data_IF_790917954452
#
_entry.id   IF_790917954452
#
_cell.length_a   1.000
_cell.length_b   1.000
_cell.length_c   1.000
_cell.angle_alpha   90.00
_cell.angle_beta   90.00
_cell.angle_gamma   90.00
#
_symmetry.space_group_name_H-M   'P 1'
#
loop_
_entity.id
_entity.type
_entity.pdbx_description
1 polymer ?
#
# COMPACT_ATOMS: atom_id res chain seq x y z
N UNK A 1 2.18 24.60 52.55
CA UNK A 1 2.35 25.97 53.11
C UNK A 1 1.74 26.53 54.62
N UNK A 2 0.07 25.66 54.86
CA UNK A 2 -0.45 25.69 55.92
C UNK A 2 0.74 25.86 57.17
N UNK A 3 1.53 24.64 57.53
CA UNK A 3 2.00 24.75 58.87
C UNK A 3 2.82 25.91 59.16
N UNK A 4 4.12 26.34 58.16
CA UNK A 4 4.87 27.47 58.37
C UNK A 4 4.03 28.41 58.78
N UNK A 5 3.13 28.88 58.08
CA UNK A 5 2.18 30.41 57.98
C UNK A 5 1.33 30.22 59.68
N UNK A 6 1.25 29.02 59.72
CA UNK A 6 -0.11 28.86 61.03
C UNK A 6 1.29 28.95 62.68
N UNK A 7 2.47 28.47 62.02
CA UNK A 7 3.50 28.54 62.82
C UNK A 7 4.47 30.32 63.44
N UNK A 8 4.21 30.83 61.88
CA UNK A 8 4.30 32.18 62.14
C UNK A 8 3.30 33.33 62.66
N UNK A 9 1.83 32.61 62.68
CA UNK A 9 0.44 33.32 63.54
C UNK A 9 0.83 33.02 64.79
N UNK A 10 1.01 31.70 65.30
CA UNK A 10 0.97 31.51 66.73
C UNK A 10 2.56 32.08 67.40
N UNK A 11 3.65 32.30 66.67
CA UNK A 11 4.65 33.13 66.89
C UNK A 11 4.80 34.70 67.55
N UNK A 12 3.49 35.10 66.22
CA UNK A 12 3.29 37.02 66.13
C UNK A 12 2.75 36.69 67.35
N UNK A 13 1.58 36.26 67.58
CA UNK A 13 0.28 36.29 68.52
C UNK A 13 1.22 36.17 70.43
N UNK A 14 2.26 34.97 70.04
CA UNK A 14 3.12 34.89 71.52
C UNK A 14 3.73 35.96 71.68
N UNK A 15 3.84 36.92 70.65
CA UNK A 15 5.07 38.10 70.95
C UNK A 15 4.23 39.24 71.08
N UNK A 16 2.65 39.15 71.14
CA UNK A 16 1.98 40.30 71.48
C UNK A 16 1.34 40.14 72.76
N UNK A 17 0.96 38.85 73.25
CA UNK A 17 0.78 38.55 74.31
C UNK A 17 1.58 38.32 75.18
N UNK A 18 3.19 38.44 74.97
CA UNK A 18 4.41 38.72 75.99
C UNK A 18 4.40 39.97 75.81
N UNK A 19 4.22 41.13 75.04
CA UNK A 19 4.32 42.45 75.29
C UNK A 19 2.71 43.15 75.68
N UNK A 20 1.75 42.37 75.81
CA UNK A 20 0.12 42.42 76.78
C UNK A 20 1.02 42.53 78.21
N UNK A 21 1.50 41.31 78.42
CA UNK A 21 1.86 40.01 80.02
C UNK A 21 2.50 41.39 80.61
N UNK A 22 3.85 41.38 80.15
CA UNK A 22 5.09 42.44 80.04
C UNK A 22 4.30 43.93 80.63
N UNK A 23 3.04 44.48 80.58
CA UNK A 23 2.53 45.83 80.73
C UNK A 23 1.75 45.97 81.96
N UNK A 24 1.24 44.61 82.34
CA UNK A 24 0.49 44.94 83.79
C UNK A 24 1.50 44.40 85.02
N UNK A 25 2.36 44.30 84.87
CA UNK A 25 3.46 43.81 86.23
C UNK A 25 4.13 45.42 85.92
N UNK A 26 4.17 46.06 86.63
CA UNK A 26 4.88 47.67 86.90
C UNK A 26 5.99 47.32 87.95
N UNK A 27 6.58 47.60 87.30
CA UNK A 27 8.22 47.15 88.23
C UNK A 27 9.89 47.05 87.98
N UNK A 28 9.68 47.53 86.72
CA UNK A 28 11.31 47.47 86.33
C UNK A 28 11.49 48.40 85.75
N UNK A 29 12.84 48.61 85.65
CA UNK A 29 13.20 49.89 84.86
C UNK A 29 13.66 49.97 83.28
N UNK A 30 13.20 51.07 82.22
CA UNK A 30 13.10 51.07 80.92
C UNK A 30 14.27 50.31 80.64
N UNK A 31 15.11 49.98 81.53
CA UNK A 31 16.31 49.05 80.46
C UNK A 31 15.92 47.56 80.07
N UNK A 32 15.28 47.33 81.42
CA UNK A 32 14.60 45.76 81.55
C UNK A 32 13.61 45.44 80.61
N UNK A 33 13.14 46.12 80.11
CA UNK A 33 11.64 45.95 79.19
C UNK A 33 12.46 45.88 77.67
N UNK A 34 13.32 46.98 77.75
CA UNK A 34 14.06 46.83 76.51
C UNK A 34 14.78 45.50 76.52
N UNK A 35 15.55 44.56 77.17
CA UNK A 35 16.54 43.83 77.06
C UNK A 35 15.46 42.79 76.88
N UNK A 36 14.33 42.95 77.82
CA UNK A 36 13.27 41.65 77.44
C UNK A 36 12.58 41.54 75.68
N UNK A 37 12.51 42.70 75.20
CA UNK A 37 12.15 43.05 74.13
C UNK A 37 13.19 42.61 73.00
N UNK A 38 14.61 43.11 73.17
CA UNK A 38 15.54 42.24 72.29
C UNK A 38 15.91 41.04 72.23
N UNK A 39 15.46 40.23 73.57
CA UNK A 39 15.87 38.62 73.70
C UNK A 39 14.52 38.09 72.98
N UNK A 40 13.06 38.78 73.13
CA UNK A 40 12.12 37.97 72.25
C UNK A 40 12.34 38.47 70.99
N UNK A 41 12.78 39.33 70.18
CA UNK A 41 13.34 39.79 68.95
C UNK A 41 14.43 38.19 68.44
N UNK A 42 14.93 38.26 69.51
CA UNK A 42 16.35 37.41 69.10
C UNK A 42 15.73 36.11 68.90
N UNK A 43 14.99 35.27 69.72
CA UNK A 43 14.07 34.51 69.85
C UNK A 43 13.34 34.26 68.33
N UNK A 44 12.61 35.40 67.93
CA UNK A 44 12.04 35.14 66.72
C UNK A 44 12.71 35.86 65.55
N UNK A 45 13.63 36.14 65.53
CA UNK A 45 14.85 36.41 64.06
C UNK A 45 15.26 34.97 64.32
N UNK A 46 15.86 34.07 65.09
CA UNK A 46 16.44 33.04 65.32
C UNK A 46 15.40 31.58 65.08
N UNK A 47 14.43 31.90 65.55
CA UNK A 47 12.97 31.05 64.57
C UNK A 47 12.84 30.76 63.24
N UNK A 48 12.95 32.16 62.51
CA UNK A 48 12.32 32.70 61.49
C UNK A 48 13.56 31.79 60.24
N UNK A 49 14.80 32.47 61.29
CA UNK A 49 16.02 31.81 60.19
C UNK A 49 16.49 30.27 59.75
N UNK A 50 15.74 29.60 61.26
CA UNK A 50 15.85 28.40 61.16
C UNK A 50 15.05 27.63 60.74
N UNK A 51 13.92 28.23 60.55
CA UNK A 51 12.34 27.68 60.03
C UNK A 51 12.05 27.86 58.46
N UNK A 52 12.10 29.25 58.26
CA UNK A 52 11.67 29.97 57.18
C UNK A 52 12.69 29.36 56.11
N UNK A 53 14.13 29.52 56.76
CA UNK A 53 15.28 29.79 55.63
C UNK A 53 15.19 28.14 54.77
N UNK A 54 14.92 26.77 55.43
CA UNK A 54 15.14 26.46 54.51
C UNK A 54 13.71 25.95 53.56
N UNK A 55 12.73 26.12 53.93
CA UNK A 55 11.41 25.70 53.79
C UNK A 55 11.32 27.01 52.36
N UNK A 56 11.80 28.31 52.28
CA UNK A 56 11.98 29.19 51.03
C UNK A 56 13.05 28.74 49.90
N UNK A 57 13.75 28.51 50.56
CA UNK A 57 15.38 27.18 49.70
C UNK A 57 15.11 26.40 48.94
N UNK A 58 13.88 25.30 49.54
CA UNK A 58 12.91 24.30 48.81
C UNK A 58 12.26 24.29 48.02
N UNK A 59 11.44 25.54 48.28
CA UNK A 59 10.55 25.94 47.33
C UNK A 59 11.01 26.85 45.89
N UNK A 60 12.05 27.56 46.07
CA UNK A 60 12.82 28.30 44.83
C UNK A 60 13.29 27.04 44.42
N UNK A 61 14.16 25.95 45.25
CA UNK A 61 15.14 25.01 44.19
C UNK A 61 13.56 24.25 43.08
N UNK A 62 12.44 24.02 44.17
CA UNK A 62 11.38 23.11 42.98
C UNK A 62 10.71 23.75 42.15
N UNK A 63 10.50 25.19 42.30
CA UNK A 63 10.40 25.99 40.95
C UNK A 63 11.44 26.29 39.94
N UNK A 64 12.33 26.45 40.45
CA UNK A 64 13.83 26.05 39.35
C UNK A 64 13.84 24.73 38.57
N UNK A 65 13.63 24.02 39.49
CA UNK A 65 13.43 22.23 38.96
C UNK A 65 12.62 22.34 38.03
N UNK A 66 10.96 22.73 38.30
CA UNK A 66 9.88 22.18 37.17
C UNK A 66 9.94 23.26 35.97
N UNK A 67 10.74 24.75 36.51
CA UNK A 67 10.73 25.66 35.41
C UNK A 67 12.23 25.00 34.31
N UNK A 68 13.10 24.16 34.94
CA UNK A 68 13.59 23.29 34.13
C UNK A 68 13.74 22.41 33.35
N UNK A 69 12.67 21.35 34.33
CA UNK A 69 11.89 20.29 33.63
C UNK A 69 11.26 20.63 32.14
N UNK A 70 10.26 21.59 32.09
CA UNK A 70 9.17 22.08 31.57
C UNK A 70 10.09 22.67 29.81
N UNK A 71 11.23 23.56 30.41
CA UNK A 71 11.75 23.88 29.14
C UNK A 71 12.84 22.80 28.37
N UNK A 72 12.94 21.59 29.11
CA UNK A 72 13.92 20.44 28.52
C UNK A 72 12.56 19.61 27.85
N UNK A 73 11.66 19.46 28.70
CA UNK A 73 10.42 18.36 27.99
C UNK A 73 9.56 19.43 26.62
N UNK A 74 9.62 20.40 26.72
CA UNK A 74 9.21 21.83 25.35
C UNK A 74 10.42 21.38 24.35
N UNK A 75 12.04 21.45 24.74
CA UNK A 75 13.30 21.11 23.81
C UNK A 75 12.76 19.68 23.14
N UNK A 76 12.96 18.88 24.16
CA UNK A 76 12.33 16.88 23.41
C UNK A 76 11.31 17.24 22.40
N UNK A 77 10.27 17.37 22.98
CA UNK A 77 9.08 17.77 21.93
C UNK A 77 9.44 18.61 20.87
N UNK A 78 9.91 19.70 20.49
CA UNK A 78 10.57 20.16 19.79
C UNK A 78 11.30 19.03 18.47
N UNK A 79 12.25 18.60 19.37
CA UNK A 79 13.19 17.65 18.27
C UNK A 79 12.48 16.71 18.09
N UNK A 80 11.61 15.91 18.62
CA UNK A 80 10.80 14.95 18.24
C UNK A 80 10.14 15.29 17.26
N UNK A 81 8.94 16.40 17.38
CA UNK A 81 8.19 17.03 15.71
C UNK A 81 9.07 17.29 15.32
N UNK A 82 10.34 17.59 14.70
CA UNK A 82 11.32 18.07 13.39
C UNK A 82 11.70 16.96 13.16
N UNK A 83 11.89 15.84 13.77
CA UNK A 83 12.35 14.18 13.32
C UNK A 83 11.11 13.45 13.26
N UNK A 84 9.96 13.75 13.22
CA UNK A 84 8.66 13.10 12.60
C UNK A 84 8.30 13.89 11.67
N UNK A 85 8.94 15.01 11.02
CA UNK A 85 9.06 16.02 10.11
C UNK A 85 10.08 15.63 9.25
N UNK A 86 10.84 15.61 8.92
CA UNK A 86 11.70 14.86 9.12
C UNK A 86 11.73 13.73 7.97
N UNK A 87 11.14 12.55 9.12
CA UNK A 87 10.99 11.48 8.52
C UNK A 87 9.64 11.50 7.52
N UNK A 88 8.67 11.72 8.01
CA UNK A 88 7.72 12.08 6.87
C UNK A 88 7.80 12.64 5.31
N UNK A 89 8.48 13.42 5.53
CA UNK A 89 8.91 14.18 4.15
C UNK A 89 10.07 13.21 3.27
N UNK A 90 11.07 12.37 4.25
CA UNK A 90 11.56 11.42 3.78
C UNK A 90 10.54 10.18 3.01
N UNK A 91 9.64 9.78 3.90
CA UNK A 91 9.01 8.75 3.31
C UNK A 91 7.94 9.32 2.28
N UNK A 92 7.71 10.44 2.06
CA UNK A 92 7.10 11.25 0.88
C UNK A 92 7.80 11.28 -0.21
N UNK A 93 8.90 11.97 0.05
CA UNK A 93 9.84 11.66 -1.31
C UNK A 93 10.02 10.30 -1.77
N UNK A 94 10.05 9.43 -0.59
CA UNK A 94 10.67 8.13 -1.26
C UNK A 94 8.92 7.39 -1.89
N UNK A 95 7.89 7.76 -1.66
CA UNK A 95 6.71 7.12 -2.29
C UNK A 95 6.68 7.91 -3.76
N UNK A 96 6.95 8.96 -3.64
CA UNK A 96 6.65 10.18 -5.14
C UNK A 96 7.97 9.40 -6.10
N UNK A 97 9.11 8.58 -5.59
CA UNK A 97 10.39 8.37 -5.96
C UNK A 97 9.45 6.63 -6.76
N UNK A 98 9.25 5.77 -5.81
CA UNK A 98 8.40 4.45 -5.84
C UNK A 98 7.12 4.77 -7.03
N UNK A 99 6.26 6.02 -7.08
CA UNK A 99 5.50 5.90 -7.53
C UNK A 99 5.57 6.14 -9.06
N UNK A 100 7.09 6.93 -9.16
CA UNK A 100 7.45 6.82 -10.70
C UNK A 100 7.94 6.00 -11.22
N UNK A 101 8.81 5.58 -10.44
CA UNK A 101 9.42 4.11 -11.00
C UNK A 101 8.31 2.95 -11.01
N UNK A 102 6.96 2.88 -10.68
CA UNK A 102 6.16 1.96 -10.88
C UNK A 102 5.50 2.40 -11.97
N UNK A 103 5.44 3.59 -12.58
CA UNK A 103 4.75 4.46 -13.40
C UNK A 103 5.49 3.56 -15.09
N UNK A 104 6.63 3.97 -14.66
CA UNK A 104 7.30 3.82 -16.07
C UNK A 104 7.66 2.29 -15.95
N UNK A 105 7.86 1.21 -15.22
CA UNK A 105 7.62 -0.37 -15.46
C UNK A 105 6.33 -0.50 -15.80
N UNK A 106 5.30 -0.07 -15.18
CA UNK A 106 4.25 -0.53 -15.93
C UNK A 106 4.01 0.27 -17.38
N UNK A 107 4.31 1.16 -17.87
CA UNK A 107 4.50 1.36 -19.24
C UNK A 107 5.34 0.63 -19.95
N UNK A 108 6.27 0.25 -19.65
CA UNK A 108 7.36 -0.33 -19.99
C UNK A 108 6.73 -1.65 -20.41
N UNK A 109 5.84 -2.32 -19.30
CA UNK A 109 5.57 -3.70 -19.15
C UNK A 109 4.30 -3.81 -20.09
N UNK A 110 3.41 -2.65 -20.35
CA UNK A 110 2.05 -2.45 -20.83
C UNK A 110 2.57 -2.51 -22.84
N UNK A 111 3.76 -1.76 -23.42
CA UNK A 111 4.01 -1.87 -24.17
C UNK A 111 5.05 -3.10 -24.81
N UNK A 112 5.60 -3.82 -24.00
CA UNK A 112 6.54 -5.18 -23.85
C UNK A 112 4.80 -6.37 -24.47
N UNK A 113 4.05 -6.18 -23.54
CA UNK A 113 2.50 -7.03 -23.35
C UNK A 113 2.16 -6.57 -25.21
N UNK A 114 1.56 -5.21 -25.30
CA UNK A 114 1.08 -5.26 -26.64
C UNK A 114 1.79 -5.41 -27.86
N UNK A 115 3.10 -5.14 -27.65
CA UNK A 115 4.06 -5.66 -28.83
C UNK A 115 3.46 -7.27 -28.71
N UNK A 116 3.62 -8.41 -27.75
CA UNK A 116 3.33 -9.36 -27.69
C UNK A 116 2.39 -10.04 -28.25
N UNK A 117 1.05 -9.45 -27.84
CA UNK A 117 -0.66 -9.36 -28.36
C UNK A 117 -0.73 -8.99 -30.05
N UNK A 118 0.50 -8.18 -30.60
CA UNK A 118 0.13 -8.22 -32.05
C UNK A 118 0.78 -9.05 -32.58
N UNK A 119 2.21 -9.53 -32.09
CA UNK A 119 3.10 -10.70 -32.99
C UNK A 119 2.00 -11.78 -32.50
N UNK A 120 1.38 -12.60 -31.31
CA UNK A 120 0.50 -13.37 -31.51
C UNK A 120 -0.81 -13.18 -32.45
N UNK A 121 -1.58 -11.84 -32.60
CA UNK A 121 -2.29 -11.82 -33.46
C UNK A 121 -2.34 -11.49 -34.72
N UNK A 122 -0.91 -11.13 -35.17
CA UNK A 122 -0.06 -11.91 -36.63
C UNK A 122 -0.08 -13.01 -37.52
N UNK A 123 0.53 -14.11 -35.95
CA UNK A 123 0.79 -15.40 -36.24
C UNK A 123 -0.24 -15.80 -36.30
N UNK A 124 -0.85 -15.65 -35.53
CA UNK A 124 -3.07 -16.34 -35.70
C UNK A 124 -3.06 -16.08 -37.03
N UNK A 125 -3.71 -15.07 -37.06
CA UNK A 125 -4.14 -14.25 -38.59
C UNK A 125 -2.92 -14.93 -40.13
N UNK A 126 -2.08 -15.46 -39.87
CA UNK A 126 -0.90 -16.08 -40.89
C UNK A 126 -1.20 -17.42 -40.92
N UNK A 127 -1.72 -17.89 -39.43
CA UNK A 127 -1.94 -19.90 -39.32
C UNK A 127 -3.35 -19.53 -39.90
N UNK A 128 -4.50 -18.85 -39.82
CA UNK A 128 -5.71 -18.77 -40.19
C UNK A 128 -5.82 -18.31 -42.13
N UNK A 129 -5.24 -18.14 -42.62
CA UNK A 129 -4.60 -18.13 -44.03
C UNK A 129 -4.18 -18.94 -44.71
N UNK A 130 -3.02 -19.40 -43.78
CA UNK A 130 -2.67 -20.58 -44.28
C UNK A 130 -3.29 -21.88 -44.29
N UNK A 131 -4.34 -21.79 -43.02
CA UNK A 131 -5.69 -22.79 -42.97
C UNK A 131 -6.72 -22.87 -44.12
N UNK A 132 -6.77 -21.58 -44.09
CA UNK A 132 -8.11 -21.07 -45.36
C UNK A 132 -7.57 -21.40 -46.44
N UNK A 133 -6.28 -21.86 -46.91
CA UNK A 133 -5.75 -21.87 -48.50
C UNK A 133 -5.68 -23.57 -48.84
N UNK A 134 -5.18 -24.04 -47.68
CA UNK A 134 -5.27 -25.43 -47.65
C UNK A 134 -6.78 -25.73 -47.59
N UNK A 135 -7.64 -25.63 -47.04
CA UNK A 135 -9.11 -26.04 -47.42
C UNK A 135 -9.27 -25.72 -48.82
N UNK A 136 -9.17 -24.82 -49.17
CA UNK A 136 -9.78 -23.85 -50.48
C UNK A 136 -9.06 -24.94 -51.30
N UNK A 137 -8.01 -25.28 -51.11
CA UNK A 137 -7.34 -25.95 -52.74
C UNK A 137 -7.99 -27.26 -52.56
N UNK A 138 -7.93 -27.81 -51.00
CA UNK A 138 -8.87 -29.40 -51.01
C UNK A 138 -10.18 -29.19 -51.65
N UNK A 139 -10.90 -28.11 -51.55
CA UNK A 139 -12.60 -28.27 -51.83
C UNK A 139 -12.37 -27.77 -53.44
N UNK A 140 -11.31 -27.33 -53.85
CA UNK A 140 -10.94 -27.60 -55.23
C UNK A 140 -11.02 -28.73 -55.87
N UNK A 141 -10.15 -29.59 -55.40
CA UNK A 141 -9.69 -31.03 -55.92
C UNK A 141 -11.21 -31.93 -55.59
N UNK A 142 -11.54 -31.55 -54.52
CA UNK A 142 -12.98 -32.63 -54.32
C UNK A 142 -14.02 -32.20 -55.64
N UNK A 143 -14.31 -30.50 -55.96
CA UNK A 143 -15.49 -30.35 -56.98
C UNK A 143 -14.69 -30.52 -58.00
N UNK A 144 -13.52 -30.87 -58.59
CA UNK A 144 -13.01 -31.12 -59.80
C UNK A 144 -13.16 -32.93 -60.05
N UNK A 145 -13.30 -34.04 -58.56
CA UNK A 145 -13.29 -35.14 -58.85
C UNK A 145 -14.95 -35.70 -58.91
N UNK A 146 -15.69 -34.46 -58.51
CA UNK A 146 -17.35 -34.48 -58.68
C UNK A 146 -17.51 -34.04 -60.31
N UNK A 147 -16.73 -33.43 -60.57
CA UNK A 147 -16.88 -32.95 -61.64
C UNK A 147 -16.26 -34.01 -63.23
N UNK A 148 -15.21 -34.53 -62.46
CA UNK A 148 -14.48 -35.87 -63.39
C UNK A 148 -15.52 -37.21 -63.08
N UNK A 149 -16.43 -37.41 -62.47
CA UNK A 149 -16.97 -38.77 -61.84
C UNK A 149 -18.33 -38.31 -62.76
N UNK A 150 -19.08 -37.10 -62.99
CA UNK A 150 -20.24 -36.96 -63.70
C UNK A 150 -19.98 -36.75 -64.62
N UNK A 151 -19.05 -36.32 -65.19
CA UNK A 151 -18.42 -36.18 -67.20
C UNK A 151 -18.13 -37.86 -67.00
N UNK A 152 -17.97 -38.64 -66.81
CA UNK A 152 -17.36 -39.99 -67.11
C UNK A 152 -18.95 -40.57 -66.86
N UNK A 153 -19.67 -40.79 -65.78
CA UNK A 153 -20.90 -41.01 -66.22
C UNK A 153 -22.17 -40.81 -66.95
N UNK A 154 -21.82 -39.41 -67.57
CA UNK A 154 -22.88 -38.83 -68.54
C UNK A 154 -22.24 -39.61 -70.07
N UNK A 155 -20.72 -39.37 -69.96
CA UNK A 155 -20.21 -40.51 -70.99
C UNK A 155 -20.37 -41.63 -71.69
N UNK A 156 -20.41 -42.45 -70.56
CA UNK A 156 -21.41 -43.82 -70.18
C UNK A 156 -22.36 -43.64 -71.09
N UNK A 157 -23.57 -42.92 -70.61
CA UNK A 157 -25.01 -42.55 -70.76
C UNK A 157 -25.01 -42.81 -72.08
N UNK A 158 -24.52 -41.63 -72.68
CA UNK A 158 -24.25 -40.97 -73.92
C UNK A 158 -23.72 -42.06 -74.94
N UNK A 159 -22.55 -43.26 -74.78
CA UNK A 159 -22.28 -44.19 -75.32
C UNK A 159 -23.15 -45.30 -75.29
N UNK A 160 -24.19 -45.60 -74.29
CA UNK A 160 -25.14 -46.53 -74.10
C UNK A 160 -26.05 -46.25 -74.97
N UNK A 161 -26.64 -44.93 -75.30
CA UNK A 161 -27.32 -44.11 -76.13
C UNK A 161 -27.05 -44.55 -77.50
N UNK A 162 -26.14 -44.22 -77.70
CA UNK A 162 -25.56 -44.35 -79.56
C UNK A 162 -25.33 -45.71 -79.67
N UNK A 163 -25.21 -46.53 -78.92
CA UNK A 163 -24.89 -48.30 -78.79
C UNK A 163 -25.79 -48.82 -79.28
N UNK A 164 -27.23 -47.95 -78.22
CA UNK A 164 -28.80 -48.96 -78.67
C UNK A 164 -29.52 -47.92 -79.78
N UNK A 165 -28.70 -47.33 -80.29
CA UNK A 165 -29.44 -46.37 -81.50
C UNK A 165 -28.60 -47.37 -82.87
N UNK A 166 -27.68 -47.66 -82.46
CA UNK A 166 -26.68 -48.29 -84.15
C UNK A 166 -26.35 -49.77 -83.85
N UNK A 167 -26.97 -50.10 -83.16
CA UNK A 167 -26.75 -52.12 -82.99
C UNK A 167 -27.48 -52.49 -84.06
N UNK A 168 -27.48 -53.61 -85.04
CA UNK A 168 -28.41 -53.81 -85.85
C UNK A 168 -27.84 -55.59 -85.78
N UNK A 169 -28.80 -56.41 -86.08
CA UNK A 169 -29.08 -57.66 -86.01
C UNK A 169 -27.65 -58.82 -86.28
N UNK A 170 -26.55 -58.08 -87.28
CA UNK A 170 -26.15 -58.56 -87.35
C UNK A 170 -24.49 -58.07 -86.36
N UNK A 171 -24.20 -57.51 -85.94
CA UNK A 171 -23.56 -56.86 -84.30
C UNK A 171 -23.84 -57.93 -83.46
N UNK A 172 -25.00 -58.10 -83.13
CA UNK A 172 -25.32 -59.36 -81.76
C UNK A 172 -24.40 -60.50 -82.30
N UNK A 173 -24.53 -61.08 -83.55
CA UNK A 173 -24.15 -62.17 -83.77
C UNK A 173 -22.46 -62.42 -83.63
N UNK A 174 -21.94 -61.31 -84.52
CA UNK A 174 -20.40 -60.87 -84.37
C UNK A 174 -19.98 -60.86 -82.68
N UNK A 175 -20.57 -59.98 -82.00
CA UNK A 175 -20.74 -59.98 -80.28
C UNK A 175 -20.25 -61.22 -80.02
N UNK A 176 -21.30 -62.16 -79.71
CA UNK A 176 -21.46 -63.68 -79.50
C UNK A 176 -20.30 -64.68 -79.73
N UNK A 177 -19.86 -64.52 -80.63
CA UNK A 177 -18.57 -65.10 -81.50
C UNK A 177 -17.23 -64.21 -80.74
N UNK A 178 -17.12 -62.99 -80.50
CA UNK A 178 -15.87 -62.60 -80.06
C UNK A 178 -15.75 -62.99 -78.46
N UNK A 179 -16.90 -62.92 -78.17
CA UNK A 179 -17.14 -63.73 -76.32
C UNK A 179 -17.12 -64.90 -76.13
N UNK A 180 -17.58 -66.09 -76.99
CA UNK A 180 -16.86 -66.98 -77.04
C UNK A 180 -15.20 -67.56 -77.24
N UNK A 181 -15.08 -66.81 -78.40
CA UNK A 181 -13.72 -66.55 -78.29
C UNK A 181 -12.99 -66.19 -76.86
N UNK A 182 -12.74 -64.61 -76.67
CA UNK A 182 -12.21 -64.63 -75.64
C UNK A 182 -12.43 -65.00 -73.98
N UNK A 183 -13.10 -65.86 -73.86
CA UNK A 183 -13.38 -66.98 -73.22
C UNK A 183 -12.76 -68.50 -73.56
N UNK A 184 -12.57 -68.76 -74.38
CA UNK A 184 -11.54 -70.09 -75.30
C UNK A 184 -10.49 -69.72 -75.07
N UNK A 185 -9.64 -68.20 -75.01
CA UNK A 185 -8.54 -67.47 -74.99
C UNK A 185 -7.90 -67.81 -73.34
N UNK A 186 -8.72 -67.51 -72.53
CA UNK A 186 -8.64 -67.12 -71.06
C UNK A 186 -8.93 -68.69 -70.32
N UNK A 187 -8.97 -69.36 -71.04
CA UNK A 187 -8.28 -70.81 -70.44
C UNK A 187 -7.28 -71.11 -71.04
#
# INVERSE_FOLDING_TARGET
MSGAIRFGTLLFGLLWAGTALAAEEGGGGGLELLAFQALNLAILVFVITRFAGPAVRDYLRTRSRDIRERIDASQRALEQAQAEIAELRARLARSDEESRELVEQTARAAESEKQRSVARAEETAERIRGEARRVADREIDRARGVLQAEASQLAVELAEQILRERLTGDDDQRLVEEFAQRIGEAR
#
